data_IF_544936353095
#
_entry.id   IF_544936353095
#
_cell.length_a   1.000
_cell.length_b   1.000
_cell.length_c   1.000
_cell.angle_alpha   90.00
_cell.angle_beta   90.00
_cell.angle_gamma   90.00
#
_symmetry.space_group_name_H-M   'P 1'
#
loop_
_entity.id
_entity.type
_entity.pdbx_description
1 polymer ?
#
# COMPACT_ATOMS: atom_id res chain seq x y z
N UNK A 1 -18.56 29.11 46.24
CA UNK A 1 -18.39 29.87 44.95
C UNK A 1 -17.72 28.58 43.79
N UNK A 2 -18.57 28.29 42.64
CA UNK A 2 -18.23 26.86 42.14
C UNK A 2 -16.70 27.04 41.17
N UNK A 3 -16.55 26.08 40.86
CA UNK A 3 -16.46 24.87 39.39
C UNK A 3 -15.38 23.71 39.82
N UNK A 4 -16.49 23.05 39.46
CA UNK A 4 -15.95 21.50 38.40
C UNK A 4 -16.04 22.10 37.36
N UNK A 5 -14.67 21.13 36.91
CA UNK A 5 -15.02 20.03 35.92
C UNK A 5 -14.64 18.53 35.95
N UNK A 6 -15.10 17.19 36.20
CA UNK A 6 -15.55 16.61 34.94
C UNK A 6 -14.14 15.81 34.48
N UNK A 7 -13.87 14.78 35.11
CA UNK A 7 -13.62 13.20 34.20
C UNK A 7 -13.05 13.06 33.21
N UNK A 8 -12.30 12.65 32.74
CA UNK A 8 -11.96 11.37 31.62
C UNK A 8 -11.33 9.79 32.38
N UNK A 9 -12.47 9.14 32.77
CA UNK A 9 -11.91 7.96 33.21
C UNK A 9 -11.09 7.29 31.82
N UNK A 10 -10.23 6.83 32.28
CA UNK A 10 -9.40 5.84 32.04
C UNK A 10 -9.69 4.41 31.25
N UNK A 11 -10.49 3.91 31.02
CA UNK A 11 -11.21 2.63 31.05
C UNK A 11 -10.34 2.08 29.99
N UNK A 12 -8.89 1.25 30.46
CA UNK A 12 -8.11 0.09 29.91
C UNK A 12 -9.38 -0.95 30.21
N UNK A 13 -10.09 -1.44 28.96
CA UNK A 13 -10.56 -2.67 28.90
C UNK A 13 -9.21 -3.62 28.62
N UNK A 14 -8.73 -4.60 29.22
CA UNK A 14 -8.18 -5.64 29.32
C UNK A 14 -9.33 -6.64 28.62
N UNK A 15 -9.15 -6.87 27.31
CA UNK A 15 -9.60 -8.30 26.79
C UNK A 15 -8.85 -8.61 26.00
N UNK A 16 -8.06 -9.71 26.52
CA UNK A 16 -7.78 -11.03 25.48
C UNK A 16 -6.37 -10.48 24.49
N UNK A 17 -5.23 -10.33 25.00
CA UNK A 17 -4.05 -10.98 24.42
C UNK A 17 -3.57 -10.95 22.99
N UNK A 18 -3.92 -9.77 22.65
CA UNK A 18 -3.57 -9.14 21.41
C UNK A 18 -3.07 -7.82 21.97
N UNK A 19 -1.19 -7.34 21.79
CA UNK A 19 -0.73 -6.22 21.54
C UNK A 19 -1.40 -5.23 20.73
N UNK A 20 -2.39 -4.45 20.85
CA UNK A 20 -2.90 -3.45 20.43
C UNK A 20 -1.30 -2.52 20.35
N UNK A 21 -0.48 -2.90 19.43
CA UNK A 21 0.92 -1.75 19.12
C UNK A 21 0.23 -0.25 18.85
N UNK A 22 -0.16 0.67 19.59
CA UNK A 22 -0.66 1.89 19.63
C UNK A 22 1.07 2.30 19.36
N UNK A 23 0.52 2.30 17.64
CA UNK A 23 2.29 3.16 17.04
C UNK A 23 1.69 4.67 17.75
N UNK A 24 2.48 5.46 18.40
CA UNK A 24 2.37 6.69 19.02
C UNK A 24 1.92 7.74 17.88
N UNK A 25 0.81 8.50 17.59
CA UNK A 25 0.00 9.60 17.32
C UNK A 25 1.16 10.79 17.31
N UNK A 26 2.40 10.75 17.47
CA UNK A 26 3.58 11.86 17.40
C UNK A 26 4.24 11.44 16.81
N UNK A 27 4.36 10.40 15.63
CA UNK A 27 5.84 9.45 14.23
C UNK A 27 5.37 11.07 13.41
N UNK A 28 4.21 11.33 12.87
CA UNK A 28 4.24 12.08 11.47
C UNK A 28 3.57 13.83 11.87
N UNK A 29 3.80 14.53 10.83
CA UNK A 29 3.59 15.83 10.94
C UNK A 29 2.39 16.17 10.68
N UNK A 30 2.05 14.76 9.18
CA UNK A 30 1.16 15.15 8.19
C UNK A 30 0.88 13.79 7.61
N UNK A 31 -0.17 13.69 7.23
CA UNK A 31 -0.80 12.32 6.40
C UNK A 31 -1.42 12.82 5.18
N UNK A 32 -1.59 12.85 4.16
CA UNK A 32 -2.42 12.65 2.90
C UNK A 32 -3.07 11.42 2.24
N UNK A 33 -3.72 11.53 2.02
CA UNK A 33 -4.05 10.15 0.68
C UNK A 33 -3.86 10.75 -0.66
N UNK A 34 -2.59 9.74 -1.02
CA UNK A 34 -2.28 9.39 -2.43
C UNK A 34 -2.92 8.97 -2.55
N UNK A 35 -3.64 7.38 -3.17
CA UNK A 35 -5.12 6.63 -3.83
C UNK A 35 -5.75 6.07 -2.40
N UNK A 36 -7.16 6.10 -3.63
CA UNK A 36 -8.14 5.42 -2.43
C UNK A 36 -9.03 4.52 -3.50
N UNK A 37 -8.52 4.49 -4.58
CA UNK A 37 -9.02 3.76 -5.82
C UNK A 37 -10.60 4.53 -6.16
N UNK A 38 -11.27 5.07 -5.63
CA UNK A 38 -12.35 5.85 -5.49
C UNK A 38 -12.66 6.26 -7.08
N UNK A 39 -11.68 7.30 -7.61
CA UNK A 39 -11.67 7.20 -9.23
C UNK A 39 -10.21 6.73 -10.23
N UNK A 40 -9.75 5.66 -9.39
CA UNK A 40 -9.25 5.07 -10.08
C UNK A 40 -9.76 4.05 -11.60
N UNK A 41 -8.89 3.96 -12.42
CA UNK A 41 -9.30 3.50 -14.63
C UNK A 41 -8.05 2.95 -14.41
N UNK A 42 -8.13 1.63 -14.53
CA UNK A 42 -7.68 0.95 -15.71
C UNK A 42 -8.17 0.15 -16.70
N UNK A 43 -7.23 -0.65 -17.26
CA UNK A 43 -8.33 -1.46 -18.85
C UNK A 43 -6.86 -2.52 -18.73
N UNK A 44 -7.31 -3.41 -19.01
CA UNK A 44 -6.72 -4.77 -20.02
C UNK A 44 -5.30 -4.30 -20.16
N UNK A 45 -5.50 -3.73 -20.75
CA UNK A 45 -4.09 -3.11 -21.54
C UNK A 45 -2.80 -2.47 -20.32
N UNK A 46 -3.57 -2.18 -18.99
CA UNK A 46 -2.72 -1.78 -18.01
C UNK A 46 -2.43 -3.31 -17.03
N UNK A 47 -2.89 -4.17 -17.29
CA UNK A 47 -2.26 -5.60 -16.62
C UNK A 47 -1.23 -6.38 -17.43
N UNK A 48 0.26 -6.78 -16.91
CA UNK A 48 0.69 -7.41 -17.73
C UNK A 48 0.56 -8.80 -17.28
N UNK A 49 0.56 -10.34 -17.58
CA UNK A 49 0.54 -11.00 -17.13
C UNK A 49 2.00 -11.97 -17.40
N UNK A 50 2.47 -12.04 -16.67
CA UNK A 50 3.85 -13.17 -16.53
C UNK A 50 4.16 -14.05 -16.18
N UNK A 51 3.71 -15.33 -17.60
CA UNK A 51 3.58 -16.64 -17.10
C UNK A 51 2.76 -17.64 -18.32
N UNK A 52 2.41 -18.83 -18.35
CA UNK A 52 1.52 -19.91 -18.80
C UNK A 52 0.76 -20.27 -18.06
N UNK A 53 -0.45 -19.67 -17.88
CA UNK A 53 -1.41 -20.35 -17.46
C UNK A 53 -2.69 -20.97 -18.27
N UNK A 54 -3.79 -21.38 -18.18
CA UNK A 54 -4.80 -22.23 -18.72
C UNK A 54 -6.38 -21.26 -17.81
N UNK A 55 -5.79 -20.97 -16.81
CA UNK A 55 -6.83 -19.87 -15.41
C UNK A 55 -5.82 -18.99 -15.48
N UNK A 56 -6.62 -17.83 -16.19
CA UNK A 56 -5.97 -16.44 -15.43
C UNK A 56 -6.68 -15.66 -13.90
N UNK A 57 -5.15 -15.03 -13.42
CA UNK A 57 -6.03 -14.49 -12.34
C UNK A 57 -6.77 -12.70 -12.99
N UNK A 58 -7.96 -12.60 -12.26
CA UNK A 58 -8.60 -11.46 -12.18
C UNK A 58 -8.30 -10.76 -11.54
N UNK A 59 -7.92 -9.43 -12.49
CA UNK A 59 -7.80 -8.10 -11.51
C UNK A 59 -8.59 -7.16 -11.43
N UNK A 60 -9.14 -6.47 -10.75
CA UNK A 60 -10.33 -5.02 -11.09
C UNK A 60 -10.81 -4.13 -9.38
N UNK A 61 -11.28 -3.18 -9.72
CA UNK A 61 -12.14 -2.94 -9.14
C UNK A 61 -12.95 -3.44 -7.93
N UNK A 62 -13.55 -3.37 -6.76
CA UNK A 62 -14.75 -3.87 -6.17
C UNK A 62 -14.64 -3.16 -4.76
N UNK A 63 -16.17 -3.12 -4.52
CA UNK A 63 -16.51 -2.44 -3.51
C UNK A 63 -16.99 -3.55 -1.72
N UNK A 64 -16.98 -4.96 -2.49
CA UNK A 64 -16.41 -5.82 -1.49
C UNK A 64 -15.71 -6.09 -0.66
N UNK A 65 -14.17 -5.40 -0.68
CA UNK A 65 -13.48 -6.04 0.15
C UNK A 65 -12.29 -4.05 0.42
N UNK A 66 -13.13 -2.93 1.25
CA UNK A 66 -12.79 -2.32 1.22
C UNK A 66 -12.16 -2.38 3.17
N UNK A 67 -11.07 -1.83 3.11
CA UNK A 67 -10.38 -1.45 4.23
C UNK A 67 -11.45 -0.72 5.38
N UNK A 68 -11.28 -1.54 6.63
CA UNK A 68 -12.00 -0.99 8.07
C UNK A 68 -11.24 0.04 8.51
N UNK A 69 -10.36 0.51 7.91
CA UNK A 69 -9.35 1.84 8.54
C UNK A 69 -10.02 3.13 8.19
N UNK A 70 -10.27 3.13 6.99
CA UNK A 70 -10.81 4.54 6.47
C UNK A 70 -12.09 4.02 5.65
N UNK A 71 -12.80 5.06 5.04
CA UNK A 71 -14.11 4.90 4.51
C UNK A 71 -13.63 5.09 2.97
N UNK A 72 -14.07 4.21 2.75
CA UNK A 72 -13.56 3.45 1.02
C UNK A 72 -15.08 3.30 0.39
N UNK A 73 -15.51 3.13 -0.72
CA UNK A 73 -16.29 2.44 -1.48
C UNK A 73 -15.69 1.30 -2.77
N UNK A 74 -13.94 1.45 -2.94
CA UNK A 74 -13.68 0.94 -3.74
C UNK A 74 -11.75 0.59 -3.57
N UNK A 75 -11.76 -0.64 -4.17
CA UNK A 75 -10.14 -1.42 -3.74
C UNK A 75 -9.54 -1.96 -5.12
N UNK A 76 -8.45 -1.81 -5.21
CA UNK A 76 -8.24 -3.18 -6.09
C UNK A 76 -8.06 -4.32 -5.53
N UNK A 77 -8.53 -5.02 -6.22
CA UNK A 77 -8.77 -6.70 -6.09
C UNK A 77 -7.69 -7.52 -7.22
N UNK A 78 -6.39 -8.25 -6.67
CA UNK A 78 -6.15 -9.13 -6.93
C UNK A 78 -6.70 -10.43 -6.97
N UNK A 79 -7.41 -11.32 -7.42
CA UNK A 79 -7.78 -12.54 -7.08
C UNK A 79 -7.74 -13.61 -8.16
N UNK A 80 -6.86 -14.48 -7.64
CA UNK A 80 -6.27 -15.43 -8.18
C UNK A 80 -7.16 -16.96 -7.87
N UNK A 81 -7.10 -17.56 -8.83
CA UNK A 81 -8.05 -18.97 -8.51
C UNK A 81 -6.70 -19.79 -8.46
N UNK A 82 -7.98 -21.08 -7.94
CA UNK A 82 -6.75 -21.84 -7.54
C UNK A 82 -6.46 -23.17 -9.05
N UNK A 83 -5.49 -23.07 -8.51
CA UNK A 83 -4.64 -24.01 -10.05
C UNK A 83 -3.91 -22.81 -10.89
N UNK A 84 -3.95 -21.48 -10.78
CA UNK A 84 -3.52 -20.70 -11.78
C UNK A 84 -2.00 -20.31 -11.75
N UNK A 85 -1.07 -20.42 -12.47
CA UNK A 85 0.70 -20.49 -13.03
C UNK A 85 0.76 -19.13 -13.23
N UNK A 86 1.64 -18.75 -13.06
CA UNK A 86 2.32 -17.06 -13.36
C UNK A 86 3.70 -17.21 -12.36
N UNK A 87 4.23 -16.52 -12.85
CA UNK A 87 5.19 -15.53 -12.52
C UNK A 87 4.99 -14.48 -11.74
N UNK A 88 4.57 -13.69 -12.52
CA UNK A 88 3.81 -12.38 -11.92
C UNK A 88 2.95 -11.83 -12.56
N UNK A 89 1.68 -10.84 -11.59
CA UNK A 89 1.52 -9.90 -12.23
C UNK A 89 1.46 -8.47 -12.41
N UNK A 90 1.26 -7.57 -13.27
CA UNK A 90 1.86 -5.99 -12.84
C UNK A 90 0.44 -5.23 -13.62
N UNK A 91 -0.02 -4.23 -12.50
CA UNK A 91 -0.94 -3.33 -12.75
C UNK A 91 -0.29 -1.99 -13.52
N UNK A 92 0.29 -1.56 -14.33
CA UNK A 92 0.45 -0.42 -14.53
C UNK A 92 -0.57 0.78 -14.83
N UNK A 93 -0.02 2.05 -13.74
CA UNK A 93 -1.14 3.13 -13.76
C UNK A 93 -1.01 4.10 -15.05
N UNK A 94 -2.33 4.17 -15.44
CA UNK A 94 -2.70 4.87 -16.56
C UNK A 94 -2.07 6.28 -16.08
N UNK A 95 -2.22 7.04 -15.30
CA UNK A 95 -1.73 8.45 -14.93
C UNK A 95 -0.97 7.75 -13.25
N UNK A 96 0.53 8.30 -13.38
CA UNK A 96 1.52 8.14 -12.20
C UNK A 96 1.04 8.94 -10.89
N UNK A 97 1.27 8.47 -9.66
CA UNK A 97 1.07 9.28 -8.36
C UNK A 97 1.92 9.58 -8.35
N UNK A 98 1.93 11.47 -7.96
CA UNK A 98 3.56 12.28 -7.56
C UNK A 98 3.43 12.18 -6.01
N UNK A 99 4.80 12.34 -6.28
CA UNK A 99 4.87 12.26 -4.67
C UNK A 99 5.97 13.95 -4.78
N UNK A 100 5.29 14.81 -4.65
CA UNK A 100 6.28 16.03 -4.59
C UNK A 100 7.23 16.26 -3.49
N UNK A 101 7.76 15.92 -2.52
CA UNK A 101 8.33 16.32 -1.61
C UNK A 101 9.45 15.39 -0.77
N UNK A 102 10.42 15.29 -0.09
CA UNK A 102 11.17 14.08 0.26
C UNK A 102 9.37 13.09 1.09
N UNK A 103 8.91 12.34 0.14
CA UNK A 103 8.30 10.77 1.40
C UNK A 103 8.93 10.56 1.80
N UNK A 104 8.69 10.15 3.00
CA UNK A 104 9.61 9.50 4.33
C UNK A 104 8.97 8.13 4.47
N UNK A 105 7.79 7.77 3.98
CA UNK A 105 7.17 6.26 4.46
C UNK A 105 5.56 6.28 3.86
N UNK A 106 5.20 5.35 2.60
CA UNK A 106 4.04 5.21 2.41
C UNK A 106 3.72 3.84 3.81
N UNK A 107 2.36 4.22 3.81
CA UNK A 107 1.10 3.41 4.17
C UNK A 107 0.59 2.31 3.22
N UNK A 108 0.38 1.49 3.17
CA UNK A 108 -0.75 0.56 2.15
C UNK A 108 -1.32 -0.06 3.43
N UNK A 109 -2.90 -0.40 2.73
CA UNK A 109 -4.05 -0.96 3.60
C UNK A 109 -4.16 -2.00 2.56
N UNK A 110 -3.54 -3.47 3.17
CA UNK A 110 -3.64 -4.21 2.28
C UNK A 110 -4.48 -5.41 3.23
N UNK A 111 -5.15 -6.36 2.02
CA UNK A 111 -5.85 -7.27 2.64
C UNK A 111 -5.05 -9.15 1.94
N UNK A 112 -5.45 -9.71 2.59
CA UNK A 112 -5.20 -11.12 1.84
C UNK A 112 -6.16 -12.18 2.68
N UNK A 113 -6.33 -13.44 1.75
CA UNK A 113 -7.13 -14.60 2.39
C UNK A 113 -6.16 -15.53 2.53
N UNK A 114 -5.05 -15.32 2.10
CA UNK A 114 -3.66 -16.83 2.73
C UNK A 114 -2.56 -15.87 3.01
N UNK A 115 -2.11 -16.94 3.72
CA UNK A 115 -0.10 -16.44 3.30
C UNK A 115 0.53 -16.66 2.12
N UNK A 116 1.58 -16.34 2.01
CA UNK A 116 2.51 -16.18 0.71
C UNK A 116 2.16 -15.16 -0.28
N UNK A 117 3.35 -15.25 -1.19
CA UNK A 117 3.28 -13.89 -2.04
C UNK A 117 3.73 -12.97 -2.02
N UNK A 118 3.87 -11.80 -2.82
CA UNK A 118 5.05 -10.83 -2.47
C UNK A 118 4.40 -9.71 -3.35
N UNK A 119 4.41 -8.60 -2.68
CA UNK A 119 3.59 -7.63 -3.25
C UNK A 119 4.99 -6.23 -3.20
N UNK A 120 4.65 -5.99 -5.11
CA UNK A 120 5.58 -4.65 -4.50
C UNK A 120 5.07 -3.40 -5.06
N UNK A 121 5.39 -2.24 -5.38
CA UNK A 121 5.24 -1.22 -6.63
C UNK A 121 6.78 -0.95 -7.37
N UNK A 122 6.19 -0.19 -8.62
CA UNK A 122 7.03 0.73 -9.25
C UNK A 122 7.15 2.10 -8.92
N UNK A 123 8.60 3.13 -9.01
CA UNK A 123 8.20 3.70 -8.19
C UNK A 123 9.72 4.43 -9.69
N UNK A 124 9.39 5.15 -10.26
CA UNK A 124 10.13 6.30 -11.11
C UNK A 124 10.96 7.11 -10.25
N UNK A 125 12.30 7.13 -9.59
CA UNK A 125 13.30 8.18 -9.12
C UNK A 125 13.21 10.07 -10.07
N UNK A 126 13.24 11.03 -9.02
CA UNK A 126 13.77 12.25 -9.74
C UNK A 126 14.69 12.05 -10.55
N UNK A 127 15.43 10.98 -11.23
CA UNK A 127 16.03 10.86 -12.68
C UNK A 127 16.01 10.49 -13.37
N UNK A 128 14.50 9.96 -13.71
CA UNK A 128 13.58 8.92 -14.15
C UNK A 128 14.13 7.70 -14.24
N UNK A 129 14.91 7.01 -13.43
CA UNK A 129 15.06 5.78 -13.37
C UNK A 129 14.38 4.66 -12.49
N UNK A 130 13.97 3.52 -13.18
CA UNK A 130 13.02 2.82 -12.42
C UNK A 130 13.06 1.61 -11.15
N UNK A 131 12.73 1.65 -10.14
CA UNK A 131 12.88 0.77 -8.82
C UNK A 131 11.53 -0.03 -8.72
N UNK A 132 11.37 -1.08 -8.20
CA UNK A 132 11.12 -1.97 -7.69
C UNK A 132 11.39 -1.78 -6.48
N UNK A 133 9.98 -1.65 -5.67
CA UNK A 133 9.98 -1.51 -4.20
C UNK A 133 9.18 -2.92 -3.42
N UNK A 134 9.77 -3.46 -2.66
CA UNK A 134 8.65 -4.38 -2.18
C UNK A 134 8.03 -3.40 -1.11
N UNK A 135 6.70 -4.06 -1.33
CA UNK A 135 5.59 -3.43 0.09
C UNK A 135 5.69 -4.64 1.35
N UNK A 136 5.50 -5.94 0.99
CA UNK A 136 5.54 -7.05 1.74
C UNK A 136 5.43 -8.15 1.09
N UNK A 137 6.11 -9.06 1.90
CA UNK A 137 6.24 -10.83 1.86
C UNK A 137 4.57 -10.87 2.61
N UNK A 138 3.76 -11.36 1.87
CA UNK A 138 2.14 -12.02 2.06
C UNK A 138 2.24 -12.64 3.41
N UNK A 139 2.62 -12.37 4.64
CA UNK A 139 2.71 -13.58 6.33
C UNK A 139 1.72 -13.81 6.76
N UNK A 140 -0.07 -12.58 6.38
CA UNK A 140 -1.16 -12.75 7.31
C UNK A 140 -2.15 -13.04 6.14
N UNK A 141 -3.48 -12.96 7.17
CA UNK A 141 -4.67 -12.92 6.75
C UNK A 141 -5.58 -12.02 7.61
N UNK A 142 -6.11 -11.29 6.81
CA UNK A 142 -6.98 -10.42 7.31
C UNK A 142 -6.54 -8.92 6.71
N UNK A 143 -7.36 -7.74 7.14
CA UNK A 143 -6.60 -6.18 6.89
C UNK A 143 -5.53 -6.03 7.85
N UNK A 144 -4.25 -5.14 6.84
CA UNK A 144 -3.23 -5.16 7.82
C UNK A 144 -2.13 -3.93 7.16
N UNK A 145 -2.11 -2.64 7.99
CA UNK A 145 -1.45 -1.33 7.48
C UNK A 145 0.64 -1.64 7.19
N UNK A 146 0.47 -1.63 6.10
CA UNK A 146 2.31 -1.70 5.43
C UNK A 146 2.44 -0.89 5.45
N UNK A 147 3.79 -0.13 6.29
CA UNK A 147 4.70 1.10 6.36
C UNK A 147 6.18 0.58 5.74
N UNK A 148 5.82 1.55 4.28
CA UNK A 148 7.36 1.06 3.55
C UNK A 148 7.82 2.62 3.65
N UNK A 149 9.36 2.75 3.95
CA UNK A 149 9.90 3.62 3.86
C UNK A 149 10.42 3.92 2.67
N UNK A 150 10.74 5.38 2.48
CA UNK A 150 10.99 5.53 0.71
C UNK A 150 12.82 6.30 0.76
N UNK A 151 13.22 6.50 1.98
CA UNK A 151 14.69 6.89 1.97
C UNK A 151 15.28 6.58 1.14
N UNK A 152 15.14 5.31 0.39
CA UNK A 152 16.47 4.31 0.02
C UNK A 152 16.21 5.05 -1.77
N UNK A 153 14.90 6.12 -2.10
CA UNK A 153 15.07 6.07 -3.43
C UNK A 153 15.51 7.76 -3.56
N UNK A 154 16.33 7.81 -4.58
CA UNK A 154 16.90 9.27 -5.03
C UNK A 154 15.68 10.11 -5.44
N UNK A 155 15.59 11.20 -4.28
CA UNK A 155 14.83 12.50 -5.12
C UNK A 155 15.40 13.74 -5.31
N UNK A 156 16.98 13.67 -5.32
CA UNK A 156 17.57 14.72 -6.04
C UNK A 156 17.95 14.84 -7.46
N UNK A 157 18.16 14.93 -8.66
CA UNK A 157 18.74 14.97 -9.43
C UNK A 157 19.73 15.79 -9.59
N UNK A 158 21.25 15.41 -9.28
CA UNK A 158 22.17 15.66 -8.69
C UNK A 158 22.78 16.83 -10.39
N UNK A 159 22.66 16.28 -11.89
CA UNK A 159 22.96 16.87 -12.77
C UNK A 159 21.82 18.37 -12.53
N UNK A 160 20.93 18.31 -12.33
CA UNK A 160 20.22 19.39 -12.34
C UNK A 160 19.74 20.37 -11.78
N UNK A 161 20.22 19.75 -10.34
CA UNK A 161 20.02 20.28 -9.17
C UNK A 161 18.16 20.56 -9.15
N UNK A 162 17.23 20.00 -9.81
CA UNK A 162 15.86 20.73 -9.20
C UNK A 162 15.36 19.73 -8.80
N UNK A 163 14.43 19.41 -7.68
CA UNK A 163 13.40 18.88 -6.79
C UNK A 163 12.56 18.27 -7.77
N UNK A 164 12.59 17.13 -8.76
CA UNK A 164 11.80 16.40 -9.34
C UNK A 164 10.65 15.81 -8.76
N UNK A 165 9.88 15.77 -8.78
CA UNK A 165 8.72 14.51 -7.72
C UNK A 165 8.86 12.97 -8.37
N UNK A 166 9.10 12.05 -7.21
CA UNK A 166 9.27 10.73 -7.51
C UNK A 166 7.98 10.11 -8.12
N UNK A 167 7.57 9.71 -8.62
CA UNK A 167 6.32 8.68 -9.53
C UNK A 167 6.29 7.13 -9.17
N UNK A 168 5.40 7.04 -8.55
CA UNK A 168 4.61 5.27 -8.46
C UNK A 168 3.67 5.32 -10.00
N UNK A 169 4.59 4.46 -10.55
CA UNK A 169 4.06 3.71 -11.90
C UNK A 169 3.06 2.63 -11.83
N UNK A 170 3.16 1.77 -10.47
CA UNK A 170 2.19 0.69 -10.66
C UNK A 170 2.70 -0.01 -9.82
N UNK A 171 1.90 -1.61 -9.85
CA UNK A 171 2.12 -2.62 -8.78
C UNK A 171 2.13 -4.07 -9.50
N UNK A 172 3.26 -4.77 -8.60
CA UNK A 172 3.65 -6.28 -9.38
C UNK A 172 3.49 -6.82 -8.00
N UNK A 173 2.74 -7.79 -8.24
CA UNK A 173 2.11 -8.91 -7.11
C UNK A 173 2.96 -10.56 -8.25
N UNK A 174 3.84 -10.85 -6.80
CA UNK A 174 3.85 -12.29 -7.32
C UNK A 174 3.50 -13.67 -6.44
N UNK A 175 3.05 -14.77 -7.10
CA UNK A 175 2.29 -15.71 -6.43
C UNK A 175 2.71 -16.25 -5.18
N UNK A 176 2.75 -17.00 -4.23
CA UNK A 176 2.81 -17.51 -3.19
C UNK A 176 3.55 -19.14 -3.81
N UNK A 177 4.54 -19.67 -3.04
CA UNK A 177 4.76 -21.18 -3.57
C UNK A 177 4.04 -22.01 -3.92
N UNK A 178 4.40 -22.86 -4.65
CA UNK A 178 3.31 -23.65 -5.30
C UNK A 178 2.43 -24.55 -4.12
N UNK A 179 3.33 -24.96 -3.13
CA UNK A 179 2.73 -25.83 -1.88
C UNK A 179 1.48 -24.97 -1.41
N UNK A 180 1.35 -23.57 -1.42
CA UNK A 180 0.24 -23.12 -0.73
C UNK A 180 -0.84 -22.53 -2.09
N UNK A 181 -0.94 -23.18 -3.17
CA UNK A 181 -2.04 -22.96 -4.66
C UNK A 181 -3.00 -23.51 -4.21
N UNK A 182 -3.28 -24.12 -3.33
CA UNK A 182 -4.27 -25.21 -3.41
C UNK A 182 -6.15 -24.73 -3.18
N UNK A 183 -5.89 -22.75 -2.98
CA UNK A 183 -6.89 -22.86 -2.62
C UNK A 183 -7.20 -21.04 -3.42
N UNK A 184 -7.98 -20.34 -3.99
CA UNK A 184 -8.21 -19.68 -4.28
C UNK A 184 -7.55 -18.05 -3.15
N UNK A 185 -6.62 -17.23 -3.48
CA UNK A 185 -5.90 -16.46 -3.35
C UNK A 185 -5.98 -15.19 -3.43
N UNK A 186 -6.77 -14.29 -2.72
CA UNK A 186 -7.07 -13.11 -2.78
C UNK A 186 -6.34 -11.88 -2.43
N UNK A 187 -5.74 -10.87 -2.93
CA UNK A 187 -5.01 -10.00 -2.35
C UNK A 187 -5.58 -8.20 -2.50
N UNK A 188 -5.67 -7.51 -1.51
CA UNK A 188 -6.32 -6.23 -2.27
C UNK A 188 -5.42 -5.22 -1.77
N UNK A 189 -5.33 -4.29 -2.47
CA UNK A 189 -4.67 -3.06 -2.07
C UNK A 189 -6.22 -1.88 -2.39
N UNK A 190 -6.04 -1.36 -0.62
CA UNK A 190 -6.67 -0.23 -0.59
C UNK A 190 -6.00 0.80 -0.17
N UNK A 191 -6.67 2.28 -0.11
CA UNK A 191 -5.65 3.45 0.72
C UNK A 191 -4.28 3.54 0.84
N UNK A 192 -3.76 3.76 -0.14
CA UNK A 192 -2.47 4.23 0.22
C UNK A 192 -2.13 5.87 0.57
N UNK A 193 -1.28 5.76 1.85
CA UNK A 193 -1.08 7.05 2.28
C UNK A 193 0.28 7.34 2.04
N UNK A 194 0.58 8.91 1.83
CA UNK A 194 2.08 9.20 2.21
C UNK A 194 2.12 10.26 3.45
N UNK A 195 3.31 9.76 4.46
CA UNK A 195 3.58 10.53 5.43
C UNK A 195 4.64 11.11 5.66
N UNK A 196 4.98 12.34 6.36
CA UNK A 196 5.54 13.10 6.22
C UNK A 196 6.40 12.73 8.44
N UNK A 197 7.61 13.14 8.64
CA UNK A 197 7.93 13.13 9.48
C UNK A 197 8.02 14.40 10.54
N UNK A 198 7.65 14.76 11.62
CA UNK A 198 7.86 16.14 12.33
C UNK A 198 9.51 16.39 12.18
N UNK A 199 10.11 15.28 12.21
CA UNK A 199 11.40 16.07 12.73
C UNK A 199 12.13 17.00 11.42
N UNK A 200 11.29 17.45 10.40
CA UNK A 200 11.91 17.44 9.07
C UNK A 200 11.09 18.94 8.44
N UNK A 201 10.56 19.41 9.62
CA UNK A 201 9.95 20.65 9.30
C UNK A 201 11.32 21.48 9.44
N UNK A 202 11.99 21.60 7.74
CA UNK A 202 12.77 23.22 7.67
C UNK A 202 12.20 24.17 8.06
N UNK A 203 11.88 24.82 9.02
CA UNK A 203 11.34 26.31 8.72
C UNK A 203 11.17 27.00 7.62
N UNK A 204 10.62 27.79 6.98
CA UNK A 204 10.86 28.70 6.27
C UNK A 204 11.80 29.77 6.42
#
# INVERSE_FOLDING_TARGET
MNLLPLILSLCIFFINGTELSLHPLSKYSDSRVLENFENFQFSEKNIIFHGNSEIYPEIKLTSLFTSPYMESNSSLLFRIPSGARFESIEVLLSTPYLIPELALELEFHLYSTARGGELYFFVEDSASRPHKVSVSRIQFTGWKKIFVPMLSIPHEDFVLNEKKPIKITGFLLKPPPESEKSREFLVVIDNILLHHFNKYKIRP
#
